data_IF_736966569673
#
_entry.id   IF_736966569673
#
_cell.length_a   1.000
_cell.length_b   1.000
_cell.length_c   1.000
_cell.angle_alpha   90.00
_cell.angle_beta   90.00
_cell.angle_gamma   90.00
#
_symmetry.space_group_name_H-M   'P 1'
#
loop_
_entity.id
_entity.type
_entity.pdbx_description
1 polymer ?
#
# COMPACT_ATOMS: atom_id res chain seq x y z
N UNK A 1 22.65 3.87 11.26
CA UNK A 1 21.81 2.80 10.63
C UNK A 1 21.50 2.19 11.91
N UNK A 2 20.25 2.67 11.74
CA UNK A 2 18.75 2.04 12.21
C UNK A 2 19.16 0.36 11.89
N UNK A 3 19.21 -0.63 13.02
CA UNK A 3 19.05 -1.88 12.61
C UNK A 3 17.59 -2.30 12.85
N UNK A 4 16.69 -2.23 12.02
CA UNK A 4 15.49 -2.70 11.60
C UNK A 4 15.44 -4.08 11.86
N UNK A 5 15.14 -4.20 13.50
CA UNK A 5 15.48 -6.26 14.11
C UNK A 5 14.07 -6.30 13.58
N UNK A 6 14.35 -8.01 13.02
CA UNK A 6 13.33 -8.44 11.95
C UNK A 6 12.68 -9.31 12.98
N UNK A 7 11.38 -9.39 12.77
CA UNK A 7 10.38 -9.58 13.63
C UNK A 7 10.33 -11.50 13.88
N UNK A 8 10.03 -11.85 14.70
CA UNK A 8 9.98 -13.67 14.96
C UNK A 8 9.85 -14.41 13.77
N UNK A 9 8.86 -14.15 13.12
CA UNK A 9 8.68 -14.92 11.94
C UNK A 9 9.21 -14.95 10.97
N UNK A 10 9.77 -13.83 10.64
CA UNK A 10 10.59 -13.40 9.54
C UNK A 10 12.24 -14.04 9.63
N UNK A 11 12.47 -14.30 11.09
CA UNK A 11 13.53 -15.12 11.70
C UNK A 11 13.34 -16.79 11.19
N UNK A 12 12.37 -17.17 12.10
CA UNK A 12 12.28 -18.24 11.53
C UNK A 12 11.98 -19.20 10.18
N UNK A 13 11.53 -18.50 9.35
CA UNK A 13 11.48 -18.83 8.06
C UNK A 13 12.83 -18.34 7.48
N UNK A 14 13.88 -17.40 7.98
CA UNK A 14 15.39 -17.66 7.60
C UNK A 14 15.69 -18.78 7.89
N UNK A 15 15.79 -19.47 8.98
CA UNK A 15 16.20 -20.79 9.82
C UNK A 15 15.68 -21.79 8.98
N UNK A 16 14.48 -21.73 8.65
CA UNK A 16 13.69 -23.00 8.50
C UNK A 16 14.69 -23.19 6.47
N UNK A 17 14.69 -22.44 6.19
CA UNK A 17 15.39 -22.33 4.95
C UNK A 17 16.92 -23.10 4.82
N UNK A 18 17.60 -22.96 5.97
CA UNK A 18 18.95 -23.42 6.03
C UNK A 18 18.54 -25.02 6.36
N UNK A 19 17.81 -25.58 7.00
CA UNK A 19 17.09 -27.19 7.24
C UNK A 19 16.67 -27.61 6.31
N UNK A 20 17.47 -27.32 4.98
CA UNK A 20 16.43 -28.12 3.77
C UNK A 20 17.06 -29.26 2.85
N UNK A 21 18.25 -29.82 3.62
CA UNK A 21 19.33 -30.59 2.94
C UNK A 21 20.08 -31.16 4.39
N UNK A 22 19.92 -31.02 5.04
CA UNK A 22 20.56 -31.61 5.97
C UNK A 22 20.40 -30.80 7.78
N UNK A 23 20.09 -31.53 8.62
CA UNK A 23 19.99 -31.14 10.51
C UNK A 23 21.21 -30.05 11.25
N UNK A 24 20.27 -29.06 11.03
CA UNK A 24 21.18 -27.82 11.25
C UNK A 24 20.52 -26.82 12.52
N UNK A 25 21.37 -26.58 13.59
CA UNK A 25 20.46 -26.13 14.62
C UNK A 25 20.77 -24.56 14.92
N UNK A 26 19.58 -24.32 15.25
CA UNK A 26 19.71 -22.75 15.65
C UNK A 26 18.95 -22.60 17.07
N UNK A 27 19.24 -21.57 18.17
CA UNK A 27 18.55 -21.59 19.18
C UNK A 27 17.44 -20.48 18.97
N UNK A 28 16.31 -20.79 19.67
CA UNK A 28 15.21 -19.86 19.16
C UNK A 28 14.51 -19.92 20.57
N UNK A 29 14.46 -18.23 21.68
CA UNK A 29 13.28 -18.10 22.35
C UNK A 29 12.01 -17.91 21.99
N UNK A 30 11.11 -18.75 22.44
CA UNK A 30 9.86 -18.74 22.04
C UNK A 30 8.65 -17.70 21.85
N UNK A 31 7.74 -17.38 20.92
CA UNK A 31 6.68 -17.96 21.02
C UNK A 31 5.64 -17.78 19.59
N UNK A 32 4.53 -18.25 19.94
CA UNK A 32 3.75 -18.73 18.36
C UNK A 32 3.31 -17.84 17.67
N UNK A 33 1.96 -17.85 16.85
CA UNK A 33 1.80 -17.02 15.72
C UNK A 33 0.33 -16.66 15.66
N UNK A 34 -0.26 -16.08 14.43
CA UNK A 34 -1.40 -16.50 13.71
C UNK A 34 -1.59 -15.81 12.12
N UNK A 35 -1.74 -15.96 11.46
CA UNK A 35 -1.72 -16.09 9.83
C UNK A 35 -3.20 -15.56 9.37
N UNK A 36 -3.47 -14.66 8.82
CA UNK A 36 -4.79 -14.67 7.79
C UNK A 36 -4.84 -13.67 6.47
N UNK A 37 -5.17 -14.26 5.43
CA UNK A 37 -5.09 -13.73 4.19
C UNK A 37 -6.56 -12.67 3.81
N UNK A 38 -6.75 -12.08 2.63
CA UNK A 38 -7.59 -10.87 2.61
C UNK A 38 -7.94 -10.91 1.62
N UNK A 39 -9.19 -10.29 2.05
CA UNK A 39 -10.58 -10.14 1.11
C UNK A 39 -10.66 -9.36 -0.16
N UNK A 40 -10.60 -9.06 -0.91
CA UNK A 40 -10.81 -8.44 -2.42
C UNK A 40 -11.81 -7.22 -1.84
N UNK A 41 -11.67 -5.92 -2.31
CA UNK A 41 -12.97 -4.71 -1.53
C UNK A 41 -13.51 -4.46 -3.13
N UNK A 42 -14.58 -4.72 -2.32
CA UNK A 42 -15.84 -4.38 -3.10
C UNK A 42 -15.93 -3.10 -2.73
N UNK A 43 -16.86 -2.32 -3.95
CA UNK A 43 -17.35 -1.03 -3.96
C UNK A 43 -18.62 -0.39 -2.53
N UNK A 44 -18.76 -1.31 -2.05
CA UNK A 44 -19.56 -0.97 -1.37
C UNK A 44 -19.21 -0.47 0.39
N UNK A 45 -17.44 -0.74 0.44
CA UNK A 45 -16.89 -1.17 1.58
C UNK A 45 -16.82 0.64 2.13
N UNK A 46 -16.59 1.98 1.37
CA UNK A 46 -16.28 2.81 1.70
C UNK A 46 -17.05 3.46 2.96
N UNK A 47 -18.31 3.38 2.86
CA UNK A 47 -19.67 4.36 3.70
C UNK A 47 -19.72 3.79 5.11
N UNK A 48 -18.59 2.45 5.79
CA UNK A 48 -18.77 2.49 7.28
C UNK A 48 -17.32 1.75 7.83
N UNK A 49 -15.99 2.62 7.42
CA UNK A 49 -14.50 2.59 7.81
C UNK A 49 -14.75 1.94 9.81
N UNK A 50 -15.79 2.63 10.35
CA UNK A 50 -16.19 2.90 11.80
C UNK A 50 -16.64 1.38 11.66
N UNK A 51 -17.10 0.36 11.33
CA UNK A 51 -17.50 -1.04 11.34
C UNK A 51 -17.14 -1.88 10.99
N UNK A 52 -15.77 -1.22 9.80
CA UNK A 52 -15.32 -2.56 9.08
C UNK A 52 -14.27 -3.02 10.16
N UNK A 53 -14.27 -4.47 10.27
CA UNK A 53 -13.26 -5.25 11.16
C UNK A 53 -12.42 -5.63 10.22
N UNK A 54 -11.21 -4.69 10.17
CA UNK A 54 -10.03 -4.93 10.41
C UNK A 54 -9.20 -5.93 11.30
N UNK A 55 -8.63 -6.67 10.81
CA UNK A 55 -7.89 -8.07 11.22
C UNK A 55 -6.65 -7.31 12.68
N UNK A 56 -6.12 -6.11 12.22
CA UNK A 56 -5.12 -5.27 13.24
C UNK A 56 -5.88 -3.62 12.87
N UNK A 57 -6.88 -3.29 13.49
CA UNK A 57 -7.26 -1.79 13.12
C UNK A 57 -6.38 -0.89 13.67
N UNK A 58 -6.14 -0.25 12.93
CA UNK A 58 -5.22 0.89 12.49
C UNK A 58 -5.54 2.73 13.38
N UNK A 59 -4.66 3.13 13.66
CA UNK A 59 -5.22 4.33 14.59
C UNK A 59 -6.36 5.02 13.79
N UNK A 60 -6.95 5.48 14.54
CA UNK A 60 -8.17 6.13 14.02
C UNK A 60 -8.16 7.42 13.60
N UNK A 61 -6.66 7.85 13.85
CA UNK A 61 -6.32 9.19 13.13
C UNK A 61 -6.03 8.56 11.58
N UNK A 62 -5.69 8.07 11.78
CA UNK A 62 -4.83 7.43 10.11
C UNK A 62 -6.11 7.18 8.97
N UNK A 63 -6.91 6.35 9.89
CA UNK A 63 -8.32 6.07 8.68
C UNK A 63 -8.56 7.34 8.70
N UNK A 64 -8.92 8.11 9.24
CA UNK A 64 -9.47 9.52 9.26
C UNK A 64 -8.53 10.37 8.39
N UNK A 65 -6.90 10.55 8.83
CA UNK A 65 -6.55 11.48 7.60
C UNK A 65 -6.58 10.55 5.82
N UNK A 66 -6.79 9.40 6.12
CA UNK A 66 -6.80 8.73 4.77
C UNK A 66 -7.97 9.80 3.66
N UNK A 67 -9.31 9.49 4.50
CA UNK A 67 -10.57 9.79 4.47
C UNK A 67 -10.45 11.16 4.09
N UNK A 68 -10.02 12.46 4.94
CA UNK A 68 -9.77 13.65 5.05
C UNK A 68 -8.77 13.63 3.45
N UNK A 69 -7.53 13.01 2.92
CA UNK A 69 -6.94 13.63 1.36
C UNK A 69 -7.89 13.00 0.54
N UNK A 70 -8.62 12.05 0.28
CA UNK A 70 -9.52 11.66 -0.57
C UNK A 70 -10.83 13.06 -0.55
N UNK A 71 -11.33 13.49 0.44
CA UNK A 71 -11.81 14.39 0.35
C UNK A 71 -11.46 15.44 -0.18
N UNK A 72 -10.19 16.02 -0.32
CA UNK A 72 -9.86 17.05 -0.37
C UNK A 72 -9.17 16.92 -2.03
N UNK A 73 -9.20 15.63 -2.88
CA UNK A 73 -9.11 15.31 -3.96
C UNK A 73 -10.43 15.24 -4.97
N UNK A 74 -11.41 15.78 -4.14
CA UNK A 74 -13.16 15.68 -4.46
C UNK A 74 -13.73 14.13 -4.89
N UNK A 75 -13.39 13.03 -4.54
CA UNK A 75 -13.41 11.53 -4.96
C UNK A 75 -14.43 11.28 -4.09
N UNK A 76 -15.02 11.67 -3.04
CA UNK A 76 -15.77 11.31 -1.74
C UNK A 76 -16.46 12.42 -1.36
N UNK A 77 -17.44 12.53 -1.46
CA UNK A 77 -18.81 13.78 -0.58
C UNK A 77 -18.30 13.83 0.56
N UNK A 78 -19.31 14.51 1.16
CA UNK A 78 -18.88 14.79 3.01
C UNK A 78 -19.79 13.59 3.59
N UNK A 79 -20.23 13.29 3.28
CA UNK A 79 -21.02 11.20 3.69
C UNK A 79 -20.68 10.39 3.14
N UNK A 80 -19.19 10.25 2.85
CA UNK A 80 -18.57 9.19 2.39
C UNK A 80 -19.28 8.22 0.96
N UNK A 81 -19.99 9.17 0.01
CA UNK A 81 -20.25 8.44 -1.07
C UNK A 81 -19.27 9.04 -2.61
N UNK A 82 -19.26 7.72 -2.95
CA UNK A 82 -18.07 7.99 -4.42
C UNK A 82 -18.48 9.12 -5.45
N UNK A 83 -17.76 10.51 -5.65
CA UNK A 83 -18.01 11.09 -6.28
C UNK A 83 -18.28 10.70 -8.07
N UNK A 84 -18.95 11.50 -8.72
CA UNK A 84 -18.70 10.61 -10.38
C UNK A 84 -17.26 11.11 -10.63
N UNK A 85 -16.51 12.13 -10.32
CA UNK A 85 -15.14 11.78 -10.70
C UNK A 85 -14.26 10.87 -10.17
N UNK A 86 -14.61 10.46 -9.20
CA UNK A 86 -14.06 9.28 -7.78
C UNK A 86 -14.56 8.06 -8.63
N UNK A 87 -15.58 7.83 -9.22
CA UNK A 87 -15.75 6.44 -9.75
C UNK A 87 -14.58 5.88 -10.94
N UNK A 88 -13.86 6.78 -12.06
CA UNK A 88 -12.99 6.16 -12.91
C UNK A 88 -11.64 6.26 -12.03
N UNK A 89 -11.50 6.53 -10.50
CA UNK A 89 -9.81 6.57 -9.68
C UNK A 89 -10.07 4.95 -9.85
N UNK A 90 -11.16 4.50 -9.16
CA UNK A 90 -11.53 3.12 -8.53
C UNK A 90 -10.83 1.68 -9.55
N UNK A 91 -10.97 2.54 -10.21
CA UNK A 91 -10.40 0.69 -11.40
C UNK A 91 -8.90 1.06 -11.95
N UNK A 92 -7.95 2.03 -11.50
CA UNK A 92 -6.57 2.52 -11.82
C UNK A 92 -6.14 2.16 -10.62
N UNK A 93 -5.08 0.88 -10.79
CA UNK A 93 -4.07 1.04 -9.56
C UNK A 93 -2.77 1.93 -9.66
N UNK A 94 -3.15 2.84 -9.17
CA UNK A 94 -2.26 3.86 -9.20
C UNK A 94 -2.89 4.74 -8.02
N UNK A 95 -2.19 5.89 -7.39
CA UNK A 95 -1.95 6.84 -6.18
C UNK A 95 -3.18 7.62 -6.27
N UNK A 96 -4.13 7.97 -5.82
CA UNK A 96 -5.35 9.15 -6.38
C UNK A 96 -5.03 10.45 -6.51
N UNK A 97 -3.41 10.86 -5.72
CA UNK A 97 -2.91 12.07 -6.08
C UNK A 97 -2.54 12.27 -7.69
N UNK A 98 -2.10 10.83 -8.23
CA UNK A 98 -1.30 10.88 -9.70
C UNK A 98 -2.82 10.99 -10.72
N UNK A 99 -4.37 10.70 -10.34
CA UNK A 99 -5.54 10.54 -11.66
C UNK A 99 -6.09 12.08 -11.69
N UNK A 100 -6.08 12.53 -10.41
CA UNK A 100 -5.83 14.28 -10.66
C UNK A 100 -4.91 14.94 -11.78
N UNK A 101 -3.38 14.59 -11.90
CA UNK A 101 -2.59 15.46 -12.82
C UNK A 101 -2.92 14.46 -13.95
N UNK A 102 -3.62 13.05 -14.50
CA UNK A 102 -4.03 12.62 -15.36
C UNK A 102 -4.86 13.53 -16.08
N UNK A 103 -5.91 13.99 -15.38
CA UNK A 103 -7.33 14.43 -16.22
C UNK A 103 -6.64 15.97 -16.15
N UNK A 104 -5.59 16.68 -15.63
CA UNK A 104 -5.48 17.76 -15.90
C UNK A 104 -4.08 17.96 -17.55
N UNK A 105 -3.44 16.79 -17.19
CA UNK A 105 -2.49 16.06 -18.75
C UNK A 105 -3.08 16.01 -19.89
N UNK A 106 -4.72 15.53 -19.25
CA UNK A 106 -5.39 14.76 -20.68
C UNK A 106 -5.71 16.06 -21.33
N UNK A 107 -6.24 17.28 -21.02
CA UNK A 107 -6.56 18.40 -21.59
C UNK A 107 -5.55 19.40 -21.69
N UNK A 108 -4.19 19.39 -21.32
CA UNK A 108 -3.17 20.11 -21.79
C UNK A 108 -2.14 19.02 -23.13
N UNK A 109 -2.80 17.75 -22.88
CA UNK A 109 -2.27 17.21 -23.83
C UNK A 109 -0.42 16.38 -24.26
N UNK A 110 -0.44 16.63 -22.70
CA UNK A 110 0.55 15.81 -22.29
C UNK A 110 0.91 14.79 -21.45
N UNK A 111 -0.75 14.20 -21.51
CA UNK A 111 -0.56 12.87 -20.92
C UNK A 111 0.40 11.69 -21.32
N UNK A 112 0.77 11.65 -21.90
CA UNK A 112 1.91 10.93 -22.36
C UNK A 112 3.19 10.51 -21.64
N UNK A 113 3.86 12.07 -21.16
CA UNK A 113 4.93 12.39 -20.36
C UNK A 113 4.57 12.17 -18.91
N UNK A 114 3.62 12.55 -18.73
CA UNK A 114 2.93 12.37 -17.28
C UNK A 114 3.02 10.94 -16.74
N UNK A 115 2.26 10.08 -17.62
CA UNK A 115 2.29 8.19 -17.98
C UNK A 115 3.43 7.96 -17.68
N UNK A 116 4.59 8.43 -18.51
CA UNK A 116 6.16 7.91 -17.96
C UNK A 116 6.58 8.26 -16.82
N UNK A 117 6.47 9.11 -16.33
CA UNK A 117 7.00 9.73 -14.93
C UNK A 117 6.44 8.66 -14.09
N UNK A 118 4.89 8.86 -13.83
CA UNK A 118 4.53 7.94 -12.89
C UNK A 118 4.75 6.46 -13.29
N UNK A 119 5.28 5.86 -14.09
CA UNK A 119 5.97 4.36 -14.70
C UNK A 119 7.27 4.62 -14.00
N UNK A 120 8.22 6.01 -13.67
CA UNK A 120 9.56 6.06 -13.26
C UNK A 120 8.89 5.91 -11.49
N UNK A 121 8.45 6.58 -11.37
CA UNK A 121 7.84 6.60 -9.79
C UNK A 121 7.59 5.20 -9.12
N UNK A 122 6.83 4.19 -10.05
CA UNK A 122 6.75 3.06 -9.51
C UNK A 122 7.77 2.06 -9.76
N UNK A 123 8.91 2.58 -9.80
CA UNK A 123 10.46 1.49 -10.17
C UNK A 123 10.82 1.57 -8.34
N UNK A 124 10.97 0.68 -7.73
CA UNK A 124 11.54 0.45 -6.37
C UNK A 124 12.95 0.82 -6.22
N UNK A 125 13.75 0.41 -7.64
CA UNK A 125 15.08 0.42 -6.82
C UNK A 125 15.58 1.70 -8.04
N UNK A 126 16.74 2.57 -7.35
CA UNK A 126 16.65 3.68 -8.12
C UNK A 126 17.29 3.50 -9.36
N UNK A 127 17.07 4.58 -10.33
CA UNK A 127 17.72 4.27 -11.94
C UNK A 127 18.97 4.82 -11.91
N UNK A 128 19.24 5.46 -11.05
CA UNK A 128 20.73 5.57 -10.54
C UNK A 128 21.46 4.96 -9.49
N UNK A 129 22.52 3.68 -9.96
CA UNK A 129 22.80 3.28 -8.75
C UNK A 129 24.38 4.03 -8.52
N UNK A 130 24.69 4.69 -7.27
CA UNK A 130 25.67 5.14 -7.22
C UNK A 130 26.91 4.08 -6.78
N UNK A 131 28.12 3.76 -6.97
CA UNK A 131 29.12 3.04 -6.83
C UNK A 131 29.34 2.85 -5.48
N UNK A 132 29.38 1.98 -4.68
CA UNK A 132 30.01 2.03 -3.66
C UNK A 132 31.34 2.09 -3.18
N UNK A 133 31.92 2.96 -2.31
CA UNK A 133 32.94 3.55 -2.42
C UNK A 133 33.75 2.37 -1.63
#
# INVERSE_FOLDING_TARGET
MSSLLISKASAKQKVECAGRTESGHTSRPASQPDDSAHPSVEDGWINNIGAFEFVDPPHKETSFFGLQELRALDYIDDRGTLTLKGKPVTSLPIAPAWHNSFLAAKKFGCLYVMVCITALESLQESPFPLPAA
#
